data_IF_623290594921
#
_entry.id   IF_623290594921
#
_cell.length_a   1.000
_cell.length_b   1.000
_cell.length_c   1.000
_cell.angle_alpha   90.00
_cell.angle_beta   90.00
_cell.angle_gamma   90.00
#
_symmetry.space_group_name_H-M   'P 1'
#
loop_
_entity.id
_entity.type
_entity.pdbx_description
1 polymer ?
#
# COMPACT_ATOMS: atom_id res chain seq x y z
N UNK A 1 -13.77 8.81 2.54
CA UNK A 1 -15.20 8.65 2.09
C UNK A 1 -15.29 9.34 1.06
N UNK A 2 -15.29 8.83 -0.46
CA UNK A 2 -15.52 10.11 -1.31
C UNK A 2 -15.39 9.86 -2.92
N UNK A 3 -16.27 8.64 -2.94
CA UNK A 3 -16.64 7.65 -4.17
C UNK A 3 -18.46 8.27 -3.96
N UNK A 4 -18.81 8.94 -5.60
CA UNK A 4 -19.62 9.69 -6.00
C UNK A 4 -21.19 8.47 -5.89
N UNK A 5 -20.56 6.85 -6.03
CA UNK A 5 -21.22 5.92 -5.73
C UNK A 5 -21.76 5.78 -3.90
N UNK A 6 -20.92 6.01 -3.15
CA UNK A 6 -21.46 6.11 -2.00
C UNK A 6 -21.84 7.31 -1.11
N UNK A 7 -21.93 8.53 -1.93
CA UNK A 7 -22.16 9.80 -1.62
C UNK A 7 -22.02 10.59 -0.28
N UNK A 8 -20.91 9.97 0.31
CA UNK A 8 -20.39 9.86 1.81
C UNK A 8 -20.94 9.24 2.45
N UNK A 9 -21.56 8.58 2.25
CA UNK A 9 -22.39 7.67 3.62
C UNK A 9 -21.56 6.18 3.87
N UNK A 10 -21.10 5.83 5.00
CA UNK A 10 -20.09 5.44 5.39
C UNK A 10 -20.88 4.00 5.20
N UNK A 11 -21.83 3.42 5.69
CA UNK A 11 -22.77 1.87 5.38
C UNK A 11 -22.40 1.68 4.08
N UNK A 12 -23.17 2.33 3.03
CA UNK A 12 -23.45 2.21 1.91
C UNK A 12 -21.85 1.96 0.84
N UNK A 13 -20.95 2.56 1.38
CA UNK A 13 -19.42 2.65 1.42
C UNK A 13 -19.04 1.40 1.32
N UNK A 14 -19.23 0.99 3.00
CA UNK A 14 -19.31 -0.22 3.23
C UNK A 14 -19.84 -1.64 2.10
N UNK A 15 -20.65 -1.39 2.44
CA UNK A 15 -21.79 -2.35 1.37
C UNK A 15 -21.27 -2.79 -0.40
N UNK A 16 -20.83 -1.21 -0.81
CA UNK A 16 -20.27 -1.39 -2.23
C UNK A 16 -18.42 -2.09 -2.41
N UNK A 17 -18.26 -2.10 -1.37
CA UNK A 17 -16.45 -3.16 -1.26
C UNK A 17 -16.12 -2.08 -1.26
N UNK A 18 -16.05 -0.34 -0.84
CA UNK A 18 -15.32 0.62 -0.34
C UNK A 18 -14.17 0.02 0.29
N UNK A 19 -14.20 -0.41 1.34
CA UNK A 19 -13.19 -1.47 1.81
C UNK A 19 -12.01 -1.97 1.76
N UNK A 20 -12.44 -2.80 0.26
CA UNK A 20 -11.22 -3.28 -0.38
C UNK A 20 -10.35 -2.28 -1.42
N UNK A 21 -11.04 -1.74 -2.06
CA UNK A 21 -10.36 -0.23 -2.57
C UNK A 21 -9.61 0.60 -1.59
N UNK A 22 -10.10 0.70 0.01
CA UNK A 22 -9.18 1.62 1.27
C UNK A 22 -8.09 0.99 1.27
N UNK A 23 -8.12 -0.37 1.50
CA UNK A 23 -7.36 -1.18 2.10
C UNK A 23 -6.15 -1.89 1.08
N UNK A 24 -7.00 -2.16 -0.52
CA UNK A 24 -5.40 -2.00 -1.56
C UNK A 24 -4.76 -0.41 -1.34
N UNK A 25 -5.46 0.59 -1.59
CA UNK A 25 -4.89 2.19 -1.65
C UNK A 25 -4.02 2.13 -0.73
N UNK A 26 -4.28 2.36 0.66
CA UNK A 26 -3.37 2.35 1.68
C UNK A 26 -2.29 1.45 1.84
N UNK A 27 -2.18 0.17 1.62
CA UNK A 27 -1.45 -0.65 1.53
C UNK A 27 -1.04 -0.91 0.86
N UNK A 28 -0.75 0.03 -0.86
CA UNK A 28 0.38 0.09 -1.51
C UNK A 28 1.08 1.55 -0.95
N UNK A 29 0.53 2.51 -0.60
CA UNK A 29 0.91 3.64 0.19
C UNK A 29 2.09 3.34 1.51
N UNK A 30 1.50 2.52 2.38
CA UNK A 30 1.89 1.86 3.28
C UNK A 30 3.28 0.84 2.97
N UNK A 31 3.07 0.40 1.81
CA UNK A 31 4.34 -0.69 1.71
C UNK A 31 5.58 0.49 1.33
N UNK A 32 4.82 1.27 0.45
CA UNK A 32 6.31 2.50 0.17
C UNK A 32 6.60 3.20 0.91
N UNK A 33 6.17 3.47 1.70
CA UNK A 33 6.25 4.33 3.59
C UNK A 33 7.32 3.49 4.20
N UNK A 34 7.26 1.93 4.17
CA UNK A 34 7.90 1.32 4.65
C UNK A 34 9.50 0.91 4.12
N UNK A 35 9.39 0.81 2.84
CA UNK A 35 10.26 0.30 1.92
C UNK A 35 11.47 2.33 1.78
N UNK A 36 11.06 3.33 2.03
CA UNK A 36 11.21 4.33 1.83
C UNK A 36 12.22 4.28 3.99
N UNK A 37 11.43 4.35 4.71
CA UNK A 37 11.72 3.50 5.89
C UNK A 37 12.88 2.62 6.18
N UNK A 38 13.20 1.63 5.25
CA UNK A 38 14.15 0.76 5.40
C UNK A 38 15.66 1.70 4.72
N UNK A 39 15.67 2.33 3.99
CA UNK A 39 16.24 2.93 3.23
C UNK A 39 16.77 4.16 4.17
N UNK A 40 16.16 5.29 4.69
CA UNK A 40 16.45 5.65 5.75
C UNK A 40 17.08 5.33 6.87
N UNK A 41 16.34 3.91 7.46
CA UNK A 41 17.46 3.36 8.62
C UNK A 41 19.04 2.94 7.99
N UNK A 42 19.04 2.31 7.02
CA UNK A 42 19.95 1.56 6.28
C UNK A 42 20.80 2.90 6.07
N UNK A 43 20.44 4.08 5.66
CA UNK A 43 21.44 5.60 5.39
C UNK A 43 21.71 5.77 6.58
N UNK A 44 20.74 5.80 8.12
CA UNK A 44 21.11 6.72 9.30
C UNK A 44 22.46 5.48 10.07
N UNK A 45 22.81 4.29 9.84
CA UNK A 45 23.10 3.36 10.53
C UNK A 45 24.38 3.27 9.66
N UNK A 46 24.30 3.55 8.42
CA UNK A 46 25.89 3.43 7.62
C UNK A 46 25.51 1.86 6.98
N UNK A 47 24.67 1.15 7.17
CA UNK A 47 24.34 -0.17 6.55
C UNK A 47 24.22 -0.28 5.00
N UNK A 48 24.63 -0.95 4.41
CA UNK A 48 24.28 -1.20 3.13
C UNK A 48 22.49 -1.89 3.39
N UNK A 49 22.11 -1.24 1.94
CA UNK A 49 20.07 -0.80 1.79
C UNK A 49 19.44 -2.27 1.14
N UNK A 50 20.34 -3.28 1.34
CA UNK A 50 19.85 -4.81 1.10
C UNK A 50 18.77 -5.15 1.36
N UNK A 51 17.98 -5.12 2.50
CA UNK A 51 17.10 -5.52 3.01
C UNK A 51 15.97 -4.54 2.54
N UNK A 52 16.22 -3.49 2.27
CA UNK A 52 15.64 -2.24 1.09
C UNK A 52 14.81 -2.93 -0.11
N UNK A 53 16.27 -3.45 -1.07
CA UNK A 53 16.18 -3.84 -2.15
C UNK A 53 15.16 -5.47 -2.04
N UNK A 54 15.36 -6.21 -1.64
CA UNK A 54 15.21 -7.12 -1.31
C UNK A 54 13.34 -7.37 -1.20
N UNK A 55 12.67 -6.44 -0.29
CA UNK A 55 11.83 -5.67 -0.43
C UNK A 55 11.01 -4.98 -1.59
N UNK A 56 11.38 -4.91 -2.32
CA UNK A 56 10.99 -4.70 -3.86
C UNK A 56 10.28 -6.16 -4.23
N UNK A 57 10.73 -7.37 -4.19
CA UNK A 57 9.73 -8.77 -4.34
C UNK A 57 8.42 -8.64 -4.05
N UNK A 58 8.11 -8.35 -2.18
CA UNK A 58 6.48 -7.91 -1.65
C UNK A 58 5.90 -7.04 -2.17
N UNK A 59 6.50 -5.91 -2.90
CA UNK A 59 5.55 -4.70 -3.52
C UNK A 59 5.54 -5.40 -4.90
N UNK A 60 6.08 -6.08 -5.67
CA UNK A 60 5.57 -6.38 -6.72
C UNK A 60 4.34 -7.10 -6.87
N UNK A 61 4.37 -8.53 -5.65
CA UNK A 61 3.46 -9.24 -5.26
C UNK A 61 2.01 -8.50 -5.19
N UNK A 62 2.31 -7.53 -4.23
CA UNK A 62 1.29 -6.79 -3.83
C UNK A 62 0.70 -5.81 -4.72
N UNK A 63 0.94 -5.18 -5.57
CA UNK A 63 0.65 -4.32 -7.16
C UNK A 63 0.06 -5.22 -7.90
N UNK A 64 0.89 -6.58 -8.18
CA UNK A 64 0.32 -7.68 -8.62
C UNK A 64 -1.20 -7.95 -8.94
N UNK A 65 -1.15 -7.92 -7.53
CA UNK A 65 -2.32 -9.23 -7.04
C UNK A 65 -3.44 -8.38 -6.71
N UNK A 66 -3.41 -7.39 -6.58
CA UNK A 66 -4.18 -6.09 -5.35
C UNK A 66 -4.72 -5.23 -6.90
N UNK A 67 -3.91 -4.61 -7.94
CA UNK A 67 -3.79 -3.71 -8.49
C UNK A 67 -3.97 -3.83 -9.68
N UNK A 68 -3.16 -4.69 -10.42
CA UNK A 68 -3.00 -5.35 -11.83
C UNK A 68 -4.01 -6.17 -12.26
N UNK A 69 -4.21 -7.08 -11.60
CA UNK A 69 -5.20 -8.65 -11.59
C UNK A 69 -6.34 -8.32 -10.32
N UNK A 70 -7.39 -7.59 -10.96
CA UNK A 70 -8.07 -7.75 -9.92
C UNK A 70 -9.17 -8.60 -9.88
#
# INVERSE_FOLDING_TARGET
MGSCEAQGDFTRWCQLGGLWTSVALHGAFGLIGFLLRQFKLARSIQLRPYNAIAFSGPIVVFVYVFVIYP
#
